data_IF_709937501684
#
_entry.id   IF_709937501684
#
_cell.length_a   1.000
_cell.length_b   1.000
_cell.length_c   1.000
_cell.angle_alpha   90.00
_cell.angle_beta   90.00
_cell.angle_gamma   90.00
#
_symmetry.space_group_name_H-M   'P 1'
#
loop_
_entity.id
_entity.type
_entity.pdbx_description
1 polymer ?
#
# COMPACT_ATOMS: atom_id res chain seq x y z
N UNK A 1 23.74 0.24 6.60
CA UNK A 1 23.23 -0.20 5.54
C UNK A 1 22.24 0.04 4.98
N UNK A 2 21.59 0.86 4.30
CA UNK A 2 19.85 1.16 4.50
C UNK A 2 19.22 0.45 3.76
N UNK A 3 18.12 0.11 3.81
CA UNK A 3 17.49 -1.52 3.63
C UNK A 3 17.13 -0.55 1.80
N UNK A 4 16.92 0.44 1.57
CA UNK A 4 17.17 1.00 0.22
C UNK A 4 18.42 0.43 -0.69
N UNK A 5 19.82 0.24 -0.12
CA UNK A 5 20.54 0.51 -0.75
C UNK A 5 20.66 -1.11 -1.63
N UNK A 6 19.83 -2.31 -0.13
CA UNK A 6 20.07 -3.69 -0.25
C UNK A 6 19.51 -3.78 -1.70
N UNK A 7 17.69 -2.59 -1.98
CA UNK A 7 16.75 -3.30 -2.55
C UNK A 7 17.36 -2.92 -4.40
N UNK A 8 17.89 -1.82 -4.31
CA UNK A 8 18.18 -0.89 -5.94
C UNK A 8 19.71 -2.34 -6.40
N UNK A 9 20.21 -2.92 -5.39
CA UNK A 9 21.20 -4.17 -5.69
C UNK A 9 20.73 -5.37 -6.38
N UNK A 10 19.56 -5.45 -6.31
CA UNK A 10 18.27 -6.88 -6.46
C UNK A 10 18.00 -6.40 -8.11
N UNK A 11 18.01 -7.79 -8.87
CA UNK A 11 17.56 -7.70 -9.90
C UNK A 11 15.60 -7.14 -9.91
N UNK A 12 15.45 -6.45 -11.23
CA UNK A 12 14.01 -5.46 -11.15
C UNK A 12 12.97 -6.90 -11.25
N UNK A 13 12.98 -7.84 -11.51
CA UNK A 13 11.94 -8.90 -11.63
C UNK A 13 11.91 -9.82 -10.47
N UNK A 14 12.94 -9.95 -9.17
CA UNK A 14 13.31 -9.97 -8.30
C UNK A 14 12.85 -9.36 -7.57
N UNK A 15 12.60 -7.75 -7.75
CA UNK A 15 12.08 -6.81 -6.58
C UNK A 15 10.51 -6.63 -7.05
N UNK A 16 9.82 -6.91 -8.15
CA UNK A 16 8.62 -7.13 -8.63
C UNK A 16 7.87 -8.47 -8.31
N UNK A 17 8.29 -9.59 -7.79
CA UNK A 17 7.90 -10.51 -7.36
C UNK A 17 8.12 -10.18 -5.69
N UNK A 18 9.16 -9.70 -5.07
CA UNK A 18 8.75 -9.17 -3.76
C UNK A 18 7.31 -8.44 -3.64
N UNK A 19 7.51 -7.62 -4.09
CA UNK A 19 6.48 -6.56 -4.22
C UNK A 19 5.21 -6.87 -4.29
N UNK A 20 4.89 -7.74 -5.19
CA UNK A 20 3.84 -8.80 -5.54
C UNK A 20 3.49 -9.33 -4.37
N UNK A 21 4.59 -9.94 -3.76
CA UNK A 21 4.27 -11.19 -2.72
C UNK A 21 3.70 -10.40 -1.37
N UNK A 22 4.48 -8.63 -1.02
CA UNK A 22 4.40 -8.37 0.17
C UNK A 22 2.72 -7.78 -0.35
N UNK A 23 2.25 -7.70 -1.15
CA UNK A 23 1.11 -6.88 -1.74
C UNK A 23 0.23 -7.91 -1.22
N UNK A 24 0.22 -8.86 -1.80
CA UNK A 24 -0.67 -10.18 -1.23
C UNK A 24 -1.10 -10.15 0.17
N UNK A 25 -0.09 -10.21 1.07
CA UNK A 25 0.55 -10.16 2.08
C UNK A 25 -0.08 -9.02 3.45
N UNK A 26 0.26 -8.18 2.47
CA UNK A 26 -0.65 -6.95 3.40
C UNK A 26 -2.27 -6.92 2.87
N UNK A 27 -2.56 -7.12 2.07
CA UNK A 27 -4.16 -7.54 1.77
C UNK A 27 -4.68 -8.63 2.62
N UNK A 28 -4.28 -9.70 2.65
CA UNK A 28 -4.06 -10.70 3.50
C UNK A 28 -4.59 -10.37 5.08
N UNK A 29 -3.59 -10.10 5.81
CA UNK A 29 -3.38 -9.48 6.66
C UNK A 29 -4.46 -8.44 7.13
N UNK A 30 -4.31 -7.67 6.43
CA UNK A 30 -5.87 -6.55 6.96
C UNK A 30 -7.16 -7.41 6.50
N UNK A 31 -7.36 -8.01 5.88
CA UNK A 31 -8.64 -8.64 5.64
C UNK A 31 -8.94 -9.74 6.84
N UNK A 32 -7.89 -10.62 7.24
CA UNK A 32 -8.29 -11.87 8.13
C UNK A 32 -7.43 -11.35 9.74
N UNK A 33 -6.87 -9.98 10.04
CA UNK A 33 -6.23 -10.28 10.96
C UNK A 33 -6.36 -8.68 11.42
N UNK A 34 -6.21 -8.04 10.59
CA UNK A 34 -6.56 -6.27 11.27
C UNK A 34 -8.04 -5.94 10.95
N UNK A 35 -8.83 -5.88 10.23
CA UNK A 35 -10.11 -5.36 10.16
C UNK A 35 -11.01 -6.06 11.45
N UNK A 36 -10.74 -7.51 11.29
CA UNK A 36 -11.73 -8.11 12.51
C UNK A 36 -11.19 -7.80 14.08
N UNK A 37 -9.63 -7.32 13.87
CA UNK A 37 -9.45 -6.81 15.77
C UNK A 37 -10.13 -5.78 15.56
N UNK A 38 -9.84 -4.58 14.85
CA UNK A 38 -10.49 -3.16 14.43
C UNK A 38 -12.39 -3.58 14.86
N UNK A 39 -12.64 -4.38 14.04
CA UNK A 39 -14.09 -4.58 14.33
C UNK A 39 -14.53 -4.76 15.50
N UNK A 40 -13.57 -5.60 16.49
CA UNK A 40 -14.23 -6.25 18.06
C UNK A 40 -13.57 -4.90 18.79
N UNK A 41 -12.39 -4.31 18.52
CA UNK A 41 -12.69 -2.91 19.51
C UNK A 41 -13.69 -2.09 19.20
N UNK A 42 -14.31 -1.39 17.82
CA UNK A 42 -15.32 -0.90 17.82
C UNK A 42 -16.80 -1.38 18.75
N UNK A 43 -16.65 -2.76 18.33
CA UNK A 43 -18.05 -2.96 19.50
C UNK A 43 -17.53 -3.28 20.74
N UNK A 44 -16.58 -3.50 21.71
CA UNK A 44 -16.05 -3.70 22.69
C UNK A 44 -16.58 -1.78 22.98
N UNK A 45 -15.80 -0.82 22.74
CA UNK A 45 -15.50 0.07 22.66
C UNK A 45 -17.42 1.29 22.94
N UNK A 46 -18.39 0.10 22.59
CA UNK A 46 -19.60 0.94 22.59
C UNK A 46 -20.13 0.31 23.29
N UNK A 47 -19.85 -0.69 24.01
CA UNK A 47 -20.94 -0.90 25.10
C UNK A 47 -20.96 -0.47 25.98
N UNK A 48 -21.76 0.11 26.75
CA UNK A 48 -22.01 1.04 27.85
C UNK A 48 -22.31 0.27 28.79
N UNK A 49 -22.62 -0.65 28.97
CA UNK A 49 -23.08 -1.55 29.95
C UNK A 49 -20.97 -2.21 30.62
N UNK A 50 -21.11 -2.29 31.95
CA UNK A 50 -19.41 -2.74 32.53
C UNK A 50 -19.33 -4.32 32.93
N UNK A 51 -20.72 -5.05 32.86
CA UNK A 51 -21.38 -5.91 33.23
C UNK A 51 -21.11 -6.77 32.13
N UNK A 52 -20.95 -6.26 30.74
CA UNK A 52 -20.98 -6.99 29.81
C UNK A 52 -19.52 -6.56 29.15
N UNK A 53 -19.26 -5.76 29.22
CA UNK A 53 -17.46 -5.03 28.56
C UNK A 53 -16.89 -5.03 29.57
N UNK A 54 -15.51 -5.63 30.07
CA UNK A 54 -14.82 -4.90 31.34
C UNK A 54 -13.43 -4.08 30.88
N UNK A 55 -12.91 -3.48 31.57
CA UNK A 55 -11.99 -2.29 30.65
C UNK A 55 -10.93 -2.99 30.34
N UNK A 56 -10.55 -3.96 30.97
CA UNK A 56 -9.51 -5.43 30.54
C UNK A 56 -9.57 -5.83 29.25
N UNK A 57 -11.39 -5.86 28.97
CA UNK A 57 -11.63 -6.44 27.70
C UNK A 57 -11.37 -5.20 26.43
N UNK A 58 -11.46 -4.54 26.97
CA UNK A 58 -11.56 -3.40 26.01
C UNK A 58 -9.85 -2.68 25.32
N UNK A 59 -9.02 -2.99 26.43
CA UNK A 59 -7.51 -3.06 26.99
C UNK A 59 -6.90 -3.88 25.74
N UNK A 60 -7.47 -5.13 26.30
CA UNK A 60 -6.88 -6.37 25.55
C UNK A 60 -7.17 -6.06 23.62
N UNK A 61 -8.75 -5.83 23.51
CA UNK A 61 -8.92 -5.35 22.18
C UNK A 61 -7.79 -4.55 21.37
N UNK A 62 -7.68 -3.29 22.32
CA UNK A 62 -6.48 -2.02 21.85
C UNK A 62 -5.82 -2.69 21.83
N UNK A 63 -4.98 -3.47 22.52
CA UNK A 63 -3.94 -4.18 22.33
C UNK A 63 -3.32 -4.59 21.30
N UNK A 64 -4.18 -5.68 20.65
CA UNK A 64 -4.74 -6.79 19.79
C UNK A 64 -4.63 -5.66 18.33
N UNK A 65 -5.14 -4.45 18.29
CA UNK A 65 -5.36 -3.57 16.86
C UNK A 65 -3.83 -3.12 16.56
N UNK A 66 -3.55 -2.68 18.22
CA UNK A 66 -1.91 -1.52 17.74
C UNK A 66 -1.07 -2.98 17.47
N UNK A 67 -0.66 -3.80 17.95
CA UNK A 67 -0.08 -5.11 17.56
C UNK A 67 -0.22 -5.48 15.72
N UNK A 68 -1.59 -5.18 15.35
CA UNK A 68 -1.86 -5.84 13.89
C UNK A 68 -1.43 -4.44 13.37
N UNK A 69 -1.50 -3.20 13.41
CA UNK A 69 -1.27 -2.23 12.78
C UNK A 69 0.05 -1.86 12.79
N UNK A 70 0.88 -2.24 13.75
CA UNK A 70 2.51 -2.39 13.84
C UNK A 70 3.09 -3.14 12.79
N UNK A 71 2.77 -4.41 12.67
CA UNK A 71 3.19 -4.96 11.54
C UNK A 71 2.27 -4.79 10.27
N UNK A 72 1.24 -4.44 9.88
CA UNK A 72 0.85 -3.80 8.68
C UNK A 72 1.75 -2.52 8.00
N UNK A 73 2.31 -1.75 9.03
CA UNK A 73 2.71 -0.63 8.81
C UNK A 73 4.35 -0.75 8.50
N UNK A 74 4.72 -1.93 9.30
CA UNK A 74 6.05 -2.48 8.78
C UNK A 74 6.29 -2.99 7.13
N UNK A 75 5.13 -3.98 7.06
CA UNK A 75 5.11 -4.42 5.82
C UNK A 75 4.77 -3.57 4.37
N UNK A 76 3.88 -2.50 4.63
CA UNK A 76 3.65 -1.12 3.84
C UNK A 76 4.65 -0.78 3.65
N UNK A 77 5.61 -0.04 4.45
CA UNK A 77 6.93 0.35 4.21
C UNK A 77 8.07 -0.44 3.92
N UNK A 78 8.03 -1.73 3.36
CA UNK A 78 8.93 -2.68 2.92
C UNK A 78 8.32 -2.68 1.82
N UNK A 79 7.10 -2.77 1.67
CA UNK A 79 6.40 -2.73 -0.10
C UNK A 79 6.40 -1.44 -0.83
N UNK A 80 6.27 -0.45 0.21
CA UNK A 80 6.48 1.11 -0.58
C UNK A 80 8.61 0.91 -0.59
N UNK A 81 8.80 0.84 -0.02
CA UNK A 81 10.83 0.79 -0.30
C UNK A 81 11.01 0.26 -1.56
N UNK A 82 10.22 -1.12 -2.02
CA UNK A 82 10.41 -1.90 -3.42
C UNK A 82 9.83 -1.22 -4.06
N UNK A 83 8.62 -0.52 -4.53
CA UNK A 83 7.93 0.08 -5.19
C UNK A 83 8.22 1.42 -5.85
N UNK A 84 8.73 2.32 -4.61
CA UNK A 84 9.91 3.44 -4.92
C UNK A 84 11.23 3.19 -6.14
N UNK A 85 11.76 1.87 -5.65
CA UNK A 85 12.68 1.46 -5.69
C UNK A 85 12.48 0.57 -7.70
N UNK A 86 11.65 0.27 -8.26
CA UNK A 86 11.33 -0.39 -9.58
C UNK A 86 10.65 0.88 -9.89
N UNK A 87 9.82 1.92 -9.56
CA UNK A 87 10.28 2.99 -9.98
C UNK A 87 11.21 3.89 -10.75
N UNK A 88 11.77 4.21 -10.37
CA UNK A 88 13.40 4.75 -10.08
C UNK A 88 13.89 3.95 -11.28
N UNK A 89 14.06 2.56 -11.30
CA UNK A 89 14.64 1.97 -12.44
C UNK A 89 13.77 1.84 -13.45
N UNK A 90 12.78 1.86 -13.62
CA UNK A 90 11.48 1.78 -14.96
C UNK A 90 11.89 2.92 -15.50
N UNK A 91 11.87 4.50 -14.86
CA UNK A 91 11.74 5.64 -15.10
C UNK A 91 13.32 5.69 -15.91
N UNK A 92 14.26 4.96 -15.21
CA UNK A 92 15.99 5.09 -16.10
C UNK A 92 15.94 4.67 -17.58
N UNK A 93 15.25 3.22 -17.17
CA UNK A 93 15.12 2.43 -18.80
C UNK A 93 13.95 2.71 -19.68
N UNK A 94 13.00 3.65 -19.01
CA UNK A 94 12.05 4.50 -20.24
C UNK A 94 12.52 5.69 -20.80
N UNK A 95 13.28 6.40 -19.80
CA UNK A 95 13.64 7.93 -20.60
C UNK A 95 14.88 7.90 -20.35
N UNK A 96 15.99 7.34 -20.25
CA UNK A 96 17.38 7.17 -21.06
C UNK A 96 18.40 7.25 -19.81
N UNK A 97 18.27 7.38 -18.42
CA UNK A 97 19.00 7.63 -17.42
C UNK A 97 19.78 8.70 -17.55
N UNK A 98 20.73 9.02 -16.32
CA UNK A 98 21.55 9.87 -15.93
C UNK A 98 21.76 11.20 -16.98
N UNK A 99 21.87 11.04 -18.19
CA UNK A 99 22.65 11.76 -19.23
C UNK A 99 22.24 11.62 -20.39
N UNK A 100 20.83 11.42 -20.44
CA UNK A 100 20.09 11.60 -21.79
C UNK A 100 19.52 13.19 -21.95
N UNK A 101 19.46 13.70 -22.87
CA UNK A 101 18.88 15.30 -23.38
C UNK A 101 17.83 14.84 -22.63
N UNK A 102 16.87 15.55 -21.77
CA UNK A 102 15.41 15.66 -21.35
C UNK A 102 14.93 17.07 -22.04
N UNK A 103 14.80 16.73 -23.07
CA UNK A 103 13.41 17.28 -23.73
C UNK A 103 12.69 17.29 -23.08
N UNK A 104 12.31 19.07 -22.11
CA UNK A 104 11.12 18.72 -21.50
C UNK A 104 9.51 18.61 -21.90
N UNK A 105 9.63 18.47 -23.38
CA UNK A 105 8.35 18.68 -24.08
C UNK A 105 7.94 17.20 -24.02
N UNK A 106 7.45 17.13 -22.68
CA UNK A 106 5.79 15.70 -23.01
C UNK A 106 5.44 15.90 -24.34
N UNK A 107 4.81 15.53 -25.32
CA UNK A 107 4.59 15.27 -26.17
C UNK A 107 2.69 15.67 -25.51
N UNK A 108 1.97 16.46 -26.04
CA UNK A 108 0.70 16.16 -25.36
C UNK A 108 -0.30 14.75 -25.04
N UNK A 109 -0.07 13.99 -26.27
CA UNK A 109 0.01 13.03 -26.31
C UNK A 109 0.27 11.79 -25.16
N UNK A 110 1.49 12.56 -24.36
CA UNK A 110 2.06 11.57 -23.30
C UNK A 110 1.42 12.19 -22.05
N UNK A 111 0.97 13.34 -21.83
CA UNK A 111 0.62 14.17 -20.96
C UNK A 111 -1.15 13.31 -20.69
N UNK A 112 -1.73 13.10 -21.78
CA UNK A 112 -3.16 13.04 -21.48
C UNK A 112 -3.16 10.93 -21.30
N UNK A 113 -1.89 10.52 -21.87
CA UNK A 113 -1.96 8.65 -21.03
C UNK A 113 -1.81 8.94 -20.00
N UNK A 114 -0.84 10.03 -19.01
CA UNK A 114 -0.71 9.77 -18.21
C UNK A 114 -1.91 10.13 -16.70
N UNK A 115 -2.70 11.53 -17.20
CA UNK A 115 -3.43 11.64 -16.15
C UNK A 115 -4.67 11.32 -16.10
N UNK A 116 -5.05 9.70 -16.75
CA UNK A 116 -5.82 9.15 -16.69
C UNK A 116 -7.33 9.30 -16.63
N UNK A 117 -7.81 10.88 -17.12
CA UNK A 117 -8.92 11.52 -17.03
C UNK A 117 -9.87 10.77 -18.40
N UNK A 118 -9.44 9.39 -18.84
CA UNK A 118 -10.42 8.62 -19.69
C UNK A 118 -10.90 7.54 -19.11
N UNK A 119 -10.61 6.84 -17.86
CA UNK A 119 -11.05 5.98 -17.48
C UNK A 119 -11.97 6.06 -16.12
N UNK A 120 -12.30 7.09 -15.82
CA UNK A 120 -13.23 6.92 -14.76
C UNK A 120 -14.24 8.51 -15.15
N UNK A 121 -14.62 8.53 -17.13
CA UNK A 121 -15.81 9.24 -17.65
C UNK A 121 -16.68 8.54 -17.45
N UNK A 122 -17.48 8.67 -15.93
CA UNK A 122 -19.14 8.15 -15.64
C UNK A 122 -19.79 8.86 -17.11
N UNK A 123 -19.74 7.99 -17.74
CA UNK A 123 -21.21 8.02 -18.79
C UNK A 123 -21.84 6.34 -18.73
N UNK A 124 -23.00 5.99 -18.09
CA UNK A 124 -23.98 5.13 -18.69
C UNK A 124 -23.96 3.87 -18.73
N UNK A 125 -24.36 3.45 -17.38
CA UNK A 125 -25.58 1.84 -17.54
C UNK A 125 -25.59 1.38 -16.30
N UNK A 126 -26.43 1.86 -15.51
CA UNK A 126 -27.48 1.42 -14.73
C UNK A 126 -28.81 2.29 -14.75
N UNK A 127 -29.42 1.72 -15.98
CA UNK A 127 -31.19 1.80 -15.85
C UNK A 127 -31.58 0.63 -16.51
N UNK A 128 -32.31 -0.13 -15.34
CA UNK A 128 -33.25 -1.34 -15.60
C UNK A 128 -33.44 -1.93 -13.88
#
# INVERSE_FOLDING_TARGET
>A
MKLNERISETPLKERLKKADYLARELSEHLTQAYLPKLSKLRVAAKELDPDAVSDQQVLDCTLAVIQAEEFTSDLYQELRAYLESIKTDTQEILFGGKNAPVDHSLSDAQLEAIDGSGLFDGSGLFDE
#
